data_IF_468375392289
#
_entry.id   IF_468375392289
#
_cell.length_a   1.000
_cell.length_b   1.000
_cell.length_c   1.000
_cell.angle_alpha   90.00
_cell.angle_beta   90.00
_cell.angle_gamma   90.00
#
_symmetry.space_group_name_H-M   'P 1'
#
loop_
_entity.id
_entity.type
_entity.pdbx_description
1 polymer ?
#
# COMPACT_ATOMS: atom_id res chain seq x y z
N UNK A 1 48.17 -13.94 80.14
CA UNK A 1 49.29 -13.73 79.52
C UNK A 1 49.11 -14.35 78.06
N UNK A 2 49.94 -13.46 77.53
CA UNK A 2 50.96 -13.96 76.19
C UNK A 2 49.44 -13.75 74.75
N UNK A 3 49.31 -12.86 74.02
CA UNK A 3 49.93 -12.40 72.93
C UNK A 3 50.72 -13.53 72.05
N UNK A 4 50.39 -13.34 70.32
CA UNK A 4 51.42 -12.99 69.51
C UNK A 4 50.96 -13.49 68.30
N UNK A 5 50.75 -12.69 67.28
CA UNK A 5 51.17 -12.79 65.65
C UNK A 5 50.96 -13.53 64.27
N UNK A 6 49.82 -12.62 64.27
CA UNK A 6 49.52 -12.80 62.85
C UNK A 6 50.61 -13.16 61.64
N UNK A 7 50.43 -12.95 60.71
CA UNK A 7 49.16 -13.41 59.42
C UNK A 7 49.64 -14.15 58.25
N UNK A 8 49.17 -14.62 57.13
CA UNK A 8 49.16 -14.97 55.90
C UNK A 8 48.11 -15.10 54.75
N UNK A 9 47.86 -13.63 54.30
CA UNK A 9 47.91 -13.26 53.25
C UNK A 9 48.20 -14.48 51.95
N UNK A 10 47.45 -14.55 51.44
CA UNK A 10 46.98 -15.07 49.60
C UNK A 10 46.43 -14.30 49.11
N UNK A 11 47.30 -13.35 48.44
CA UNK A 11 47.12 -12.47 47.44
C UNK A 11 47.07 -13.06 46.11
N UNK A 12 46.19 -13.80 45.10
CA UNK A 12 46.48 -13.42 43.71
C UNK A 12 45.21 -14.35 42.79
N UNK A 13 44.66 -13.51 42.17
CA UNK A 13 44.11 -13.50 40.52
C UNK A 13 42.56 -15.19 40.82
N UNK A 14 41.44 -14.46 40.14
CA UNK A 14 40.77 -15.03 39.21
C UNK A 14 39.67 -13.86 39.14
N UNK A 15 39.70 -13.03 38.28
CA UNK A 15 38.76 -12.21 37.59
C UNK A 15 38.63 -13.62 36.17
N UNK A 16 37.33 -14.06 36.68
CA UNK A 16 36.77 -15.29 35.54
C UNK A 16 35.64 -14.54 36.07
N UNK A 17 34.70 -13.61 35.39
CA UNK A 17 33.64 -13.48 35.02
C UNK A 17 32.78 -14.59 33.97
N UNK A 18 31.99 -15.32 33.92
CA UNK A 18 31.48 -16.62 33.18
C UNK A 18 30.15 -16.24 33.20
N UNK A 19 29.92 -15.19 32.36
CA UNK A 19 28.69 -14.85 31.58
C UNK A 19 28.08 -15.91 30.80
N UNK A 20 27.22 -16.46 31.83
CA UNK A 20 26.41 -17.49 31.16
C UNK A 20 24.93 -16.90 31.21
N UNK A 21 24.27 -15.90 31.20
CA UNK A 21 22.89 -14.93 30.57
C UNK A 21 22.86 -14.25 29.66
N UNK A 22 22.92 -14.99 28.34
CA UNK A 22 22.72 -13.40 27.56
C UNK A 22 23.04 -14.43 25.98
N UNK A 23 21.89 -15.40 25.75
CA UNK A 23 22.47 -16.15 24.13
C UNK A 23 20.93 -16.10 23.87
N UNK A 24 19.18 -15.78 24.46
CA UNK A 24 18.06 -16.50 24.45
C UNK A 24 17.46 -15.47 23.54
N UNK A 25 18.22 -14.65 23.05
CA UNK A 25 16.96 -13.28 22.44
C UNK A 25 17.40 -12.58 21.13
N UNK A 26 18.37 -13.55 19.99
CA UNK A 26 18.18 -12.94 18.80
C UNK A 26 17.44 -14.34 17.91
N UNK A 27 16.41 -14.21 17.06
CA UNK A 27 15.47 -14.76 16.08
C UNK A 27 14.45 -14.58 15.84
N UNK A 28 13.70 -13.54 16.43
CA UNK A 28 12.59 -12.44 15.89
C UNK A 28 12.83 -12.04 14.41
N UNK A 29 13.23 -13.12 13.71
CA UNK A 29 13.46 -12.01 12.12
C UNK A 29 11.89 -12.10 11.29
N UNK A 30 11.67 -10.71 11.72
CA UNK A 30 10.05 -11.04 11.36
C UNK A 30 9.69 -11.74 10.32
N UNK A 31 8.61 -12.39 9.97
CA UNK A 31 7.78 -13.04 8.80
C UNK A 31 7.33 -12.35 8.18
N UNK A 32 7.72 -11.70 7.26
CA UNK A 32 7.13 -11.01 6.25
C UNK A 32 6.96 -11.84 5.00
N UNK A 33 5.76 -12.48 4.48
CA UNK A 33 4.69 -13.07 3.30
C UNK A 33 5.83 -12.98 2.05
N UNK A 34 6.81 -12.67 2.29
CA UNK A 34 7.74 -12.72 1.61
C UNK A 34 7.72 -11.72 -0.05
N UNK A 35 6.21 -11.01 0.08
CA UNK A 35 6.05 -9.86 -0.88
C UNK A 35 6.25 -8.49 -0.73
N UNK A 36 6.90 -8.18 -1.70
CA UNK A 36 7.17 -6.56 -1.43
C UNK A 36 6.01 -5.38 -0.25
N UNK A 37 6.50 -5.26 0.39
CA UNK A 37 5.92 -4.53 1.28
C UNK A 37 5.18 -3.43 1.11
N UNK A 38 3.84 -3.64 1.34
CA UNK A 38 2.57 -2.57 0.75
C UNK A 38 2.19 -1.67 1.99
N UNK A 39 1.76 -0.29 1.54
CA UNK A 39 0.71 0.06 2.91
C UNK A 39 -0.80 0.35 1.99
N UNK A 40 -1.66 0.08 3.07
CA UNK A 40 -3.37 0.35 2.69
C UNK A 40 -3.62 1.58 2.38
N UNK A 41 -4.15 1.95 1.41
CA UNK A 41 -4.68 2.68 0.66
C UNK A 41 -5.92 3.06 0.07
N UNK A 42 -6.90 3.62 0.72
CA UNK A 42 -8.33 3.53 0.16
C UNK A 42 -8.73 5.34 -0.23
N UNK A 43 -9.53 5.47 -0.65
CA UNK A 43 -9.86 6.75 -0.69
C UNK A 43 -11.28 7.08 -1.64
N UNK A 44 -11.27 8.28 -2.77
CA UNK A 44 -12.48 8.49 -3.37
C UNK A 44 -12.03 9.11 -4.53
N UNK A 45 -12.92 8.33 -5.61
CA UNK A 45 -13.14 8.91 -7.12
C UNK A 45 -14.20 9.93 -7.35
N UNK A 46 -14.03 10.95 -7.52
CA UNK A 46 -14.61 12.16 -8.16
C UNK A 46 -14.74 12.63 -9.98
N UNK A 47 -15.81 12.54 -10.17
CA UNK A 47 -15.86 13.13 -11.44
C UNK A 47 -16.86 14.65 -11.89
N UNK A 48 -16.29 15.66 -12.16
CA UNK A 48 -16.96 16.85 -12.19
C UNK A 48 -17.45 17.52 -10.94
N UNK A 49 -16.81 17.01 -9.79
CA UNK A 49 -16.80 17.21 -8.37
C UNK A 49 -18.38 16.80 -7.71
N UNK A 50 -18.15 15.41 -8.46
CA UNK A 50 -19.77 14.47 -8.02
C UNK A 50 -18.61 12.92 -7.87
N UNK A 51 -19.42 12.42 -7.09
CA UNK A 51 -18.65 11.00 -7.07
C UNK A 51 -19.20 9.96 -7.97
N UNK A 52 -18.00 9.27 -8.67
CA UNK A 52 -17.87 8.13 -9.59
C UNK A 52 -18.39 6.70 -8.87
N UNK A 53 -19.44 6.51 -9.47
CA UNK A 53 -20.74 5.96 -8.89
C UNK A 53 -20.09 4.37 -8.82
N UNK A 54 -19.21 4.13 -10.03
CA UNK A 54 -18.96 2.37 -10.33
C UNK A 54 -17.64 2.44 -10.87
N UNK A 55 -17.53 1.56 -11.75
CA UNK A 55 -15.65 1.06 -11.98
C UNK A 55 -14.85 0.54 -11.20
N UNK A 56 -13.83 0.64 -11.72
CA UNK A 56 -12.00 -0.12 -11.31
C UNK A 56 -11.54 0.93 -11.43
N UNK A 57 -10.59 1.54 -10.18
CA UNK A 57 -9.45 2.23 -10.57
C UNK A 57 -8.43 0.90 -10.04
N UNK A 58 -6.90 1.51 -10.94
CA UNK A 58 -5.85 0.52 -10.62
C UNK A 58 -4.54 1.82 -10.66
N UNK A 59 -3.65 0.89 -9.74
CA UNK A 59 -2.11 1.81 -9.80
C UNK A 59 -1.33 1.15 -10.13
N UNK A 60 -0.53 1.59 -11.40
CA UNK A 60 0.04 0.48 -11.94
C UNK A 60 1.59 0.50 -11.12
N UNK A 61 2.14 0.25 -10.68
CA UNK A 61 3.45 0.35 -10.01
C UNK A 61 4.74 -0.17 -11.34
N UNK A 62 5.83 0.62 -11.51
CA UNK A 62 6.88 0.13 -12.81
C UNK A 62 7.45 -1.27 -12.32
N UNK A 63 7.48 -1.67 -10.97
CA UNK A 63 8.53 -3.23 -10.79
C UNK A 63 8.09 -3.96 -9.27
N UNK A 64 6.55 -3.86 -9.49
CA UNK A 64 5.60 -4.72 -8.75
C UNK A 64 3.99 -4.44 -9.13
N UNK A 65 3.32 -5.77 -8.98
CA UNK A 65 2.24 -5.90 -9.38
C UNK A 65 0.83 -4.43 -9.69
N UNK A 66 0.31 -4.24 -10.27
CA UNK A 66 -0.80 -3.32 -9.86
C UNK A 66 -1.51 -3.52 -8.87
N UNK A 67 -2.25 -2.40 -7.50
CA UNK A 67 -3.07 -2.35 -7.21
C UNK A 67 -4.51 -2.14 -7.02
N UNK A 68 -5.31 -2.68 -7.07
CA UNK A 68 -6.83 -2.30 -7.76
C UNK A 68 -7.96 -2.38 -6.74
N UNK A 69 -9.01 -1.73 -7.16
CA UNK A 69 -10.07 -1.46 -6.49
C UNK A 69 -11.45 -1.68 -7.31
N UNK A 70 -12.62 -1.81 -6.83
CA UNK A 70 -13.91 -1.37 -7.43
C UNK A 70 -14.40 -0.14 -6.36
N UNK A 71 -15.04 0.83 -7.22
CA UNK A 71 -15.39 1.74 -6.93
C UNK A 71 -16.60 2.06 -6.53
N UNK A 72 -17.41 1.88 -5.07
CA UNK A 72 -18.58 1.77 -4.47
C UNK A 72 -19.31 3.12 -4.74
N UNK A 73 -20.76 3.39 -4.96
CA UNK A 73 -21.63 4.27 -5.33
C UNK A 73 -21.53 5.57 -4.89
N UNK A 74 -20.91 5.48 -3.61
CA UNK A 74 -20.47 7.03 -3.39
C UNK A 74 -18.52 7.22 -3.18
N UNK A 75 -18.14 6.60 -4.67
CA UNK A 75 -16.90 6.89 -5.44
C UNK A 75 -16.37 6.07 -4.04
N UNK A 76 -16.60 5.41 -3.26
CA UNK A 76 -15.28 5.37 -2.64
C UNK A 76 -14.47 4.08 -3.18
N UNK A 77 -13.31 3.97 -2.76
CA UNK A 77 -11.98 2.33 -3.32
C UNK A 77 -11.55 1.72 -1.91
N UNK A 78 -11.00 0.68 -1.90
CA UNK A 78 -9.75 0.04 -1.08
C UNK A 78 -9.35 -0.63 -1.74
N UNK A 79 -7.62 -0.10 -2.22
CA UNK A 79 -6.84 -0.62 -2.88
C UNK A 79 -5.77 -2.02 -2.41
N UNK A 80 -6.02 -2.83 -3.23
CA UNK A 80 -5.77 -4.65 -3.04
C UNK A 80 -4.72 -4.77 -3.97
N UNK A 81 -3.63 -5.33 -3.53
CA UNK A 81 -2.58 -6.19 -4.14
C UNK A 81 -2.56 -7.72 -3.97
N UNK A 82 -2.78 -8.18 -2.96
CA UNK A 82 -2.48 -9.51 -3.10
C UNK A 82 -3.91 -10.00 -1.95
N UNK A 83 -3.44 -9.56 -1.20
CA UNK A 83 -4.58 -9.47 0.08
C UNK A 83 -5.33 -8.69 0.44
N UNK A 84 -6.55 -8.36 0.72
CA UNK A 84 -8.03 -7.44 0.88
C UNK A 84 -7.49 -6.57 1.44
N UNK A 85 -7.71 -5.26 1.00
CA UNK A 85 -6.94 -4.43 1.78
C UNK A 85 -5.24 -4.12 2.12
N UNK A 86 -4.72 -4.79 1.43
CA UNK A 86 -3.60 -4.52 1.65
C UNK A 86 -2.56 -3.58 1.07
N UNK A 87 -3.14 -2.91 0.27
CA UNK A 87 -3.36 -1.65 -0.18
C UNK A 87 -2.06 -1.71 -1.48
N UNK A 88 -1.02 -1.16 -1.65
CA UNK A 88 0.35 -0.64 -3.10
C UNK A 88 1.59 -0.68 -2.33
N UNK A 89 2.19 -0.95 -2.96
CA UNK A 89 3.65 -0.35 -2.38
C UNK A 89 3.89 0.83 -2.17
N UNK A 90 4.54 1.85 -1.56
CA UNK A 90 4.77 3.10 -1.85
C UNK A 90 5.97 3.42 -2.94
N UNK A 91 5.92 4.86 -3.25
CA UNK A 91 5.97 5.08 -4.83
C UNK A 91 5.10 6.21 -5.67
N UNK A 92 5.54 6.86 -6.49
CA UNK A 92 4.67 7.56 -7.46
C UNK A 92 3.90 6.53 -8.99
N UNK A 93 3.00 6.50 -8.46
CA UNK A 93 2.37 5.49 -9.89
C UNK A 93 1.11 5.75 -10.53
N UNK A 94 1.26 5.73 -12.31
CA UNK A 94 0.20 5.99 -13.03
C UNK A 94 -1.00 5.29 -12.26
N UNK A 95 -2.26 6.06 -12.65
CA UNK A 95 -3.67 6.00 -12.38
C UNK A 95 -4.60 5.38 -13.54
N UNK A 96 -5.57 4.13 -13.41
CA UNK A 96 -6.34 4.37 -14.54
C UNK A 96 -7.66 4.05 -13.90
N UNK A 97 -8.67 4.60 -14.31
CA UNK A 97 -10.20 4.87 -13.66
C UNK A 97 -10.90 4.07 -14.91
N UNK A 98 -11.15 2.97 -14.94
CA UNK A 98 -12.14 2.53 -16.20
C UNK A 98 -13.44 2.51 -15.12
N UNK A 99 -14.63 3.24 -16.41
CA UNK A 99 -16.25 3.56 -15.82
C UNK A 99 -16.64 3.06 -17.08
N UNK A 100 -16.80 1.66 -17.40
CA UNK A 100 -18.33 1.74 -18.38
C UNK A 100 -18.99 0.60 -18.01
N UNK A 101 -20.12 0.51 -18.46
CA UNK A 101 -21.37 -0.34 -18.80
C UNK A 101 -21.81 -1.46 -19.67
N UNK A 102 -21.17 -2.48 -19.92
CA UNK A 102 -21.63 -3.40 -20.98
C UNK A 102 -23.31 -3.29 -21.37
N UNK A 103 -23.81 -2.84 -22.26
CA UNK A 103 -25.39 -2.58 -22.65
C UNK A 103 -26.02 -4.24 -23.32
N UNK A 104 -24.68 -4.63 -24.30
CA UNK A 104 -24.57 -5.97 -24.99
C UNK A 104 -23.24 -6.24 -25.31
N UNK A 105 -22.67 -7.39 -26.39
CA UNK A 105 -21.27 -7.29 -26.65
C UNK A 105 -20.69 -6.46 -27.29
N UNK A 106 -21.84 -5.91 -27.92
CA UNK A 106 -20.59 -4.55 -28.97
C UNK A 106 -21.43 -3.30 -28.53
N UNK A 107 -21.66 -3.20 -27.19
CA UNK A 107 -22.38 -1.69 -27.07
C UNK A 107 -22.24 -1.89 -25.07
N UNK A 108 -21.18 -0.35 -25.43
CA UNK A 108 -20.78 -0.03 -23.50
C UNK A 108 -21.54 1.78 -23.75
N UNK A 109 -21.67 1.63 -22.19
CA UNK A 109 -21.63 2.92 -21.77
C UNK A 109 -20.54 3.77 -21.25
N UNK A 110 -20.27 4.78 -21.34
CA UNK A 110 -19.09 5.21 -20.85
C UNK A 110 -19.57 6.17 -19.51
N UNK A 111 -19.32 6.00 -18.32
CA UNK A 111 -19.53 6.99 -17.23
C UNK A 111 -18.39 7.38 -16.85
N UNK A 112 -17.04 7.62 -16.96
CA UNK A 112 -15.89 8.74 -17.19
C UNK A 112 -15.05 8.34 -18.72
N UNK A 113 -14.20 9.47 -19.03
CA UNK A 113 -14.05 9.43 -20.42
C UNK A 113 -12.56 8.56 -20.66
N UNK A 114 -12.71 7.79 -22.27
CA UNK A 114 -11.86 6.73 -22.31
C UNK A 114 -10.67 7.07 -21.73
N UNK A 115 -10.23 8.20 -22.03
CA UNK A 115 -8.42 8.71 -21.71
C UNK A 115 -7.76 8.03 -20.31
N UNK A 116 -8.78 7.71 -18.84
CA UNK A 116 -8.71 8.01 -17.98
C UNK A 116 -8.39 5.92 -17.93
N UNK A 117 -9.31 5.25 -18.81
CA UNK A 117 -9.04 3.38 -18.44
C UNK A 117 -7.46 3.11 -18.63
N UNK A 118 -6.72 3.82 -19.50
CA UNK A 118 -5.71 3.86 -19.92
C UNK A 118 -4.62 4.05 -19.23
N UNK A 119 -3.51 3.45 -18.23
CA UNK A 119 -2.35 4.14 -17.44
C UNK A 119 -1.78 5.33 -17.93
N UNK A 120 -1.36 4.98 -19.72
CA UNK A 120 -0.38 5.82 -20.18
C UNK A 120 -1.13 7.33 -20.62
N UNK A 121 -2.38 6.63 -21.42
CA UNK A 121 -3.30 7.99 -21.39
C UNK A 121 -3.95 9.00 -20.52
N UNK A 122 -3.93 8.28 -19.28
CA UNK A 122 -4.90 9.31 -18.06
C UNK A 122 -4.22 10.49 -17.82
N UNK A 123 -3.17 10.49 -17.82
CA UNK A 123 -2.01 11.78 -17.43
C UNK A 123 -2.52 11.43 -15.97
N UNK A 124 -2.99 10.55 -15.13
CA UNK A 124 -3.15 10.81 -13.66
C UNK A 124 -2.11 9.62 -13.01
N UNK A 125 -1.83 10.55 -12.06
CA UNK A 125 -0.53 9.62 -10.54
C UNK A 125 -0.71 9.70 -9.46
N UNK A 126 -0.29 8.65 -8.89
CA UNK A 126 -0.80 8.85 -7.50
C UNK A 126 0.59 8.57 -6.89
N UNK A 127 1.01 9.48 -5.61
CA UNK A 127 2.25 9.00 -4.88
C UNK A 127 1.77 8.79 -3.23
N UNK A 128 2.33 7.36 -3.02
CA UNK A 128 1.79 6.92 -1.59
C UNK A 128 3.14 6.94 -1.34
N UNK A 129 3.31 7.53 0.20
CA UNK A 129 4.77 7.67 1.11
C UNK A 129 4.50 6.45 2.36
N UNK A 130 2.83 6.50 2.25
CA UNK A 130 2.54 5.84 3.59
C UNK A 130 1.02 5.05 4.01
N UNK A 131 0.78 4.37 4.65
CA UNK A 131 -0.94 4.56 4.72
C UNK A 131 -2.15 5.73 4.86
N UNK A 132 -2.72 5.82 3.95
CA UNK A 132 -3.84 6.69 3.13
C UNK A 132 -4.97 6.05 3.34
N UNK A 133 -5.97 6.41 3.96
CA UNK A 133 -7.51 6.80 3.54
C UNK A 133 -8.05 7.28 2.82
N UNK A 134 -7.29 8.86 2.38
CA UNK A 134 -8.27 9.83 2.29
C UNK A 134 -7.61 10.11 0.59
N UNK A 135 -7.33 9.11 -0.01
CA UNK A 135 -6.53 9.76 -1.57
C UNK A 135 -7.88 10.64 -2.40
N UNK A 136 -7.55 11.51 -3.24
CA UNK A 136 -8.79 11.71 -3.95
C UNK A 136 -8.17 11.49 -5.33
N UNK A 137 -9.07 11.00 -6.38
CA UNK A 137 -8.92 11.13 -7.67
C UNK A 137 -10.21 11.84 -8.32
N UNK A 138 -9.63 12.90 -9.53
CA UNK A 138 -10.46 13.70 -9.57
C UNK A 138 -10.30 13.68 -10.98
N UNK A 139 -11.51 13.09 -11.80
CA UNK A 139 -11.24 13.25 -13.54
C UNK A 139 -12.52 14.12 -13.86
N UNK A 140 -12.35 14.33 -15.51
CA UNK A 140 -12.93 15.75 -15.53
C UNK A 140 -13.80 15.23 -17.34
N UNK A 141 -14.71 15.43 -17.45
CA UNK A 141 -15.42 15.74 -18.72
C UNK A 141 -14.92 16.30 -19.72
N UNK A 142 -14.55 17.56 -19.17
CA UNK A 142 -14.08 18.59 -20.39
C UNK A 142 -15.16 19.07 -20.62
N UNK A 143 -16.44 19.26 -20.25
CA UNK A 143 -17.62 19.41 -20.84
C UNK A 143 -17.96 18.86 -21.66
N UNK A 144 -17.48 17.17 -21.82
CA UNK A 144 -18.46 16.37 -22.68
C UNK A 144 -19.36 15.82 -21.51
N UNK A 145 -19.67 14.24 -21.90
CA UNK A 145 -20.65 13.70 -21.42
C UNK A 145 -20.80 12.10 -20.94
N UNK A 146 -21.68 11.77 -20.44
CA UNK A 146 -21.63 9.83 -20.49
C UNK A 146 -22.58 9.71 -21.94
N UNK A 147 -21.53 8.85 -22.72
CA UNK A 147 -22.03 8.85 -24.04
C UNK A 147 -21.82 6.81 -24.16
N UNK A 148 -22.71 6.27 -25.25
CA UNK A 148 -22.82 5.12 -25.53
C UNK A 148 -21.48 4.51 -26.73
N UNK A 149 -20.62 3.76 -26.66
CA UNK A 149 -20.04 3.33 -28.33
C UNK A 149 -20.99 2.31 -28.38
N UNK A 150 -20.76 2.39 -29.71
CA UNK A 150 -20.91 0.67 -30.41
C UNK A 150 -20.00 0.59 -31.31
N UNK A 151 -19.69 -0.73 -31.60
CA UNK A 151 -18.29 -1.23 -32.26
C UNK A 151 -18.91 -1.97 -33.70
#
# INVERSE_FOLDING_TARGET
MNSLITPNRNLAFAVTASCVMGLLAAAMIGCGDGRPRRVPVSGQVLIDGEPLTHGQIRLTPANARPATAEIAPDGRFTLTTFDEGDGVVPGVHPVSVAANEYLSETRQRWHAPKKYADPTTSGLTATVDGPNDSLVITLSWEGGKPFVEED
#
